data_IF_368129393312
#
_entry.id   IF_368129393312
#
_cell.length_a   1.000
_cell.length_b   1.000
_cell.length_c   1.000
_cell.angle_alpha   90.00
_cell.angle_beta   90.00
_cell.angle_gamma   90.00
#
_symmetry.space_group_name_H-M   'P 1'
#
loop_
_entity.id
_entity.type
_entity.pdbx_description
1 polymer ?
#
# COMPACT_ATOMS: atom_id res chain seq x y z
N UNK A 1 -10.20 -17.04 56.14
CA UNK A 1 -10.59 -17.71 57.38
C UNK A 1 -9.09 -18.72 57.27
N UNK A 2 -8.07 -18.40 57.77
CA UNK A 2 -7.21 -18.27 59.37
C UNK A 2 -6.74 -19.73 58.77
N UNK A 3 -5.41 -20.26 58.94
CA UNK A 3 -3.94 -18.97 59.80
C UNK A 3 -2.81 -20.25 59.92
N UNK A 4 -2.08 -19.72 59.62
CA UNK A 4 -0.12 -20.13 60.35
C UNK A 4 0.04 -21.74 60.34
N UNK A 5 1.40 -21.55 60.31
CA UNK A 5 2.72 -21.12 60.97
C UNK A 5 4.25 -21.88 60.24
N UNK A 6 4.71 -20.59 59.83
CA UNK A 6 6.64 -20.64 59.65
C UNK A 6 6.88 -21.31 60.92
N UNK A 7 8.06 -21.72 61.79
CA UNK A 7 9.33 -22.20 61.10
C UNK A 7 10.33 -22.74 61.88
N UNK A 8 11.55 -22.95 61.70
CA UNK A 8 13.12 -22.98 62.29
C UNK A 8 14.45 -22.94 61.54
N UNK A 9 15.42 -22.03 61.47
CA UNK A 9 15.52 -21.89 62.85
C UNK A 9 17.35 -22.16 63.20
N UNK A 10 18.49 -21.82 63.05
CA UNK A 10 19.74 -22.24 63.19
C UNK A 10 20.67 -20.68 62.79
N UNK A 11 20.79 -19.88 63.58
CA UNK A 11 22.04 -18.85 63.27
C UNK A 11 23.32 -19.05 64.04
N UNK A 12 24.33 -19.03 63.87
CA UNK A 12 25.97 -18.78 64.43
C UNK A 12 26.61 -17.58 63.72
N UNK A 13 27.17 -17.05 64.74
CA UNK A 13 27.71 -15.78 64.91
C UNK A 13 29.21 -15.32 64.81
N UNK A 14 29.66 -14.22 63.98
CA UNK A 14 30.98 -13.37 64.16
C UNK A 14 32.15 -14.16 64.79
N UNK A 15 33.65 -14.08 64.37
CA UNK A 15 34.49 -13.23 65.43
C UNK A 15 35.45 -12.76 64.28
N UNK A 16 36.36 -11.89 64.12
CA UNK A 16 37.13 -10.74 63.31
C UNK A 16 38.25 -11.21 64.24
N UNK A 17 39.78 -11.05 63.40
CA UNK A 17 40.82 -11.33 63.52
C UNK A 17 42.01 -10.16 62.37
N UNK A 18 42.58 -9.29 62.87
CA UNK A 18 43.69 -7.93 62.15
C UNK A 18 44.86 -8.73 62.65
N UNK A 19 46.22 -8.79 61.91
CA UNK A 19 46.89 -7.75 61.16
C UNK A 19 48.26 -8.17 60.91
N UNK A 20 48.70 -7.77 60.00
CA UNK A 20 49.98 -7.35 59.42
C UNK A 20 51.00 -8.59 58.94
N UNK A 21 51.55 -7.56 57.50
CA UNK A 21 53.12 -7.53 56.95
C UNK A 21 53.13 -8.00 55.88
N UNK A 22 53.95 -7.33 55.06
CA UNK A 22 54.35 -7.87 53.50
C UNK A 22 54.23 -7.58 52.25
N UNK A 23 55.34 -6.52 52.35
CA UNK A 23 54.90 -5.54 50.86
C UNK A 23 55.48 -6.70 49.86
N UNK A 24 55.49 -6.50 49.08
CA UNK A 24 56.31 -6.77 47.58
C UNK A 24 55.33 -6.28 45.84
N UNK A 25 55.81 -5.65 45.30
CA UNK A 25 55.52 -4.95 44.04
C UNK A 25 55.84 -6.18 42.98
N UNK A 26 54.71 -6.14 42.09
CA UNK A 26 55.18 -6.72 40.71
C UNK A 26 53.64 -6.33 40.24
N UNK A 27 54.39 -5.56 38.72
CA UNK A 27 53.40 -4.73 38.11
C UNK A 27 52.71 -5.66 37.21
N UNK A 28 51.15 -4.76 38.10
CA UNK A 28 50.23 -5.30 36.60
C UNK A 28 49.82 -4.45 35.57
N UNK A 29 50.31 -4.96 34.34
CA UNK A 29 49.45 -4.81 33.13
C UNK A 29 48.17 -4.87 33.12
N UNK A 30 47.26 -3.87 32.88
CA UNK A 30 45.49 -3.29 32.63
C UNK A 30 45.24 -4.62 31.67
N UNK A 31 44.56 -5.92 31.64
CA UNK A 31 43.85 -5.77 31.03
C UNK A 31 42.81 -5.44 30.40
N UNK A 32 42.88 -4.81 29.29
CA UNK A 32 41.31 -3.63 29.05
C UNK A 32 40.42 -4.44 28.84
N UNK A 33 38.99 -4.41 29.87
CA UNK A 33 38.20 -5.02 29.76
C UNK A 33 37.35 -4.40 28.33
N UNK A 34 37.36 -5.53 27.44
CA UNK A 34 36.22 -5.14 26.05
C UNK A 34 35.18 -4.89 26.72
N UNK A 35 34.90 -3.28 26.47
CA UNK A 35 33.24 -3.30 27.03
C UNK A 35 32.30 -3.58 26.00
N UNK A 36 31.92 -4.45 25.63
CA UNK A 36 31.32 -5.23 24.77
C UNK A 36 29.83 -5.00 24.94
N UNK A 37 29.60 -3.40 24.65
CA UNK A 37 28.15 -3.21 25.00
C UNK A 37 27.68 -3.91 23.45
N UNK A 38 27.14 -4.94 23.49
CA UNK A 38 26.18 -5.61 23.23
C UNK A 38 24.83 -4.83 23.21
N UNK A 39 24.96 -3.85 21.98
CA UNK A 39 23.31 -3.28 22.00
C UNK A 39 22.94 -4.70 21.07
N UNK A 40 21.53 -5.19 22.19
CA UNK A 40 21.02 -6.44 21.60
C UNK A 40 20.30 -5.45 21.13
N UNK A 41 20.44 -5.89 19.68
CA UNK A 41 19.26 -5.23 18.47
C UNK A 41 18.05 -6.06 18.46
N UNK A 42 17.12 -6.00 19.02
CA UNK A 42 15.84 -6.15 19.07
C UNK A 42 15.47 -6.87 17.66
N UNK A 43 15.60 -7.75 16.78
CA UNK A 43 15.89 -8.57 15.84
C UNK A 43 13.69 -8.37 15.80
N UNK A 44 13.34 -7.51 15.23
CA UNK A 44 12.21 -6.79 14.70
C UNK A 44 11.48 -8.28 14.43
N UNK A 45 10.22 -8.61 15.47
CA UNK A 45 9.13 -9.82 14.94
C UNK A 45 8.42 -9.54 13.39
N UNK A 46 8.81 -10.25 12.29
CA UNK A 46 8.18 -9.50 11.47
C UNK A 46 6.88 -10.89 10.63
N UNK A 47 7.15 -11.77 11.96
CA UNK A 47 5.64 -12.54 11.71
C UNK A 47 5.97 -13.56 10.37
N UNK A 48 4.87 -14.43 9.69
CA UNK A 48 5.42 -15.38 8.46
C UNK A 48 4.20 -14.67 7.49
N UNK A 49 4.70 -14.91 6.53
CA UNK A 49 3.56 -14.18 5.34
C UNK A 49 2.43 -14.90 5.51
N UNK A 50 2.23 -16.15 6.08
CA UNK A 50 0.71 -17.52 6.26
C UNK A 50 -0.24 -15.60 6.93
N UNK A 51 0.45 -15.57 8.02
CA UNK A 51 -0.20 -14.70 9.35
C UNK A 51 -0.44 -13.13 8.95
N UNK A 52 -0.66 -12.90 7.60
CA UNK A 52 -0.64 -11.31 7.41
C UNK A 52 -2.16 -10.83 7.52
N UNK A 53 -3.01 -11.26 7.40
CA UNK A 53 -4.18 -11.06 7.92
C UNK A 53 -5.12 -11.09 9.42
N UNK A 54 -4.25 -12.05 9.43
CA UNK A 54 -4.29 -11.77 11.86
C UNK A 54 -3.85 -11.79 12.01
N UNK A 55 -2.54 -11.28 12.01
CA UNK A 55 -1.55 -10.20 12.58
C UNK A 55 -2.00 -9.01 13.52
N UNK A 56 -1.82 -9.24 14.70
CA UNK A 56 -2.10 -8.34 15.79
C UNK A 56 -0.97 -6.88 15.26
N UNK A 57 -2.50 -5.79 15.77
CA UNK A 57 -1.57 -4.32 15.57
C UNK A 57 0.06 -3.87 16.15
N UNK A 58 0.39 -5.13 17.05
CA UNK A 58 1.82 -5.21 17.42
C UNK A 58 2.70 -5.17 16.69
N UNK A 59 2.34 -6.27 15.62
CA UNK A 59 3.88 -6.83 14.10
C UNK A 59 2.98 -6.20 12.89
N UNK A 60 1.73 -5.53 12.60
CA UNK A 60 1.81 -5.35 11.53
C UNK A 60 2.92 -4.33 10.72
N UNK A 61 3.45 -2.89 11.84
CA UNK A 61 4.50 -2.20 11.55
C UNK A 61 5.86 -2.84 10.72
N UNK A 62 6.20 -4.09 11.73
CA UNK A 62 7.38 -4.27 11.32
C UNK A 62 7.26 -5.33 9.95
N UNK A 63 6.41 -6.13 10.05
CA UNK A 63 5.81 -6.63 8.77
C UNK A 63 5.63 -6.49 7.43
N UNK A 64 5.14 -5.33 7.84
CA UNK A 64 4.67 -3.89 6.16
C UNK A 64 5.95 -3.39 6.12
N UNK A 65 7.22 -3.02 6.88
CA UNK A 65 8.24 -2.25 6.75
C UNK A 65 8.94 -3.36 5.56
N UNK A 66 9.03 -4.88 6.02
CA UNK A 66 9.64 -5.59 5.50
C UNK A 66 9.38 -7.03 4.78
N UNK A 67 8.30 -6.65 3.80
CA UNK A 67 7.36 -7.67 2.78
C UNK A 67 8.58 -8.26 2.36
N UNK A 68 9.94 -7.79 1.61
CA UNK A 68 10.68 -8.36 1.00
C UNK A 68 11.37 -9.91 1.77
N UNK A 69 11.33 -9.78 3.21
CA UNK A 69 11.97 -10.87 3.99
C UNK A 69 11.13 -12.07 3.95
N UNK A 70 9.68 -11.70 3.49
CA UNK A 70 8.81 -12.81 3.59
C UNK A 70 8.03 -13.43 1.86
N UNK A 71 8.46 -12.96 0.98
CA UNK A 71 8.10 -13.08 -0.37
C UNK A 71 9.27 -12.93 -1.39
N UNK A 72 8.66 -13.55 -2.42
CA UNK A 72 9.56 -13.52 -3.57
C UNK A 72 9.59 -12.10 -4.03
N UNK A 73 10.46 -11.33 -4.36
CA UNK A 73 10.10 -9.64 -5.13
C UNK A 73 11.51 -9.54 -6.00
N UNK A 74 11.27 -8.45 -6.42
CA UNK A 74 12.12 -8.05 -8.01
C UNK A 74 12.03 -6.48 -7.74
N UNK A 75 13.55 -5.96 -7.69
CA UNK A 75 13.59 -4.52 -7.49
C UNK A 75 13.09 -3.63 -8.90
N UNK A 76 12.65 -2.73 -8.40
CA UNK A 76 12.02 -1.70 -9.66
C UNK A 76 13.00 -0.85 -9.25
N UNK A 77 13.99 -0.81 -10.53
CA UNK A 77 15.27 0.56 -10.29
C UNK A 77 14.50 1.77 -10.47
N UNK A 78 15.08 2.91 -9.80
CA UNK A 78 15.16 4.41 -10.08
C UNK A 78 16.32 4.87 -11.08
N UNK A 79 15.87 6.19 -11.78
CA UNK A 79 16.86 6.53 -12.33
C UNK A 79 18.07 7.50 -11.52
N UNK A 80 18.72 8.02 -12.07
CA UNK A 80 20.02 9.03 -11.30
C UNK A 80 19.72 10.11 -11.28
N UNK A 81 18.59 11.01 -11.17
CA UNK A 81 18.11 12.27 -11.29
C UNK A 81 16.84 11.85 -10.32
N UNK A 82 16.47 12.82 -9.12
CA UNK A 82 15.39 12.70 -8.08
C UNK A 82 14.93 14.03 -9.12
N UNK A 83 13.39 13.57 -8.78
CA UNK A 83 12.47 15.02 -9.13
C UNK A 83 12.11 15.51 -8.03
N UNK A 84 12.46 16.45 -7.57
CA UNK A 84 12.61 17.52 -6.27
C UNK A 84 11.16 17.40 -5.65
N UNK A 85 10.77 17.33 -4.71
CA UNK A 85 9.70 17.56 -3.62
C UNK A 85 10.26 18.77 -2.44
N UNK A 86 10.65 19.58 -2.79
CA UNK A 86 10.87 20.63 -1.75
C UNK A 86 10.46 20.55 -0.62
N UNK A 87 10.64 20.66 0.34
CA UNK A 87 10.40 20.45 1.67
C UNK A 87 9.88 22.47 2.09
N UNK A 88 8.37 22.44 2.97
CA UNK A 88 8.14 23.63 3.63
C UNK A 88 7.86 22.90 5.28
N UNK A 89 7.95 24.14 5.90
CA UNK A 89 7.70 24.01 7.37
C UNK A 89 6.35 22.93 7.54
N UNK A 90 6.24 22.05 8.26
CA UNK A 90 5.01 21.41 8.41
C UNK A 90 3.99 22.06 8.85
N UNK A 91 2.58 22.23 7.95
CA UNK A 91 1.88 23.39 8.67
C UNK A 91 1.01 22.24 10.08
N UNK A 92 0.63 23.19 10.20
CA UNK A 92 -0.79 22.51 11.86
C UNK A 92 -1.89 22.43 11.39
N UNK A 93 -2.02 20.61 11.49
CA UNK A 93 -3.46 20.12 10.89
C UNK A 93 -4.65 19.97 11.81
N UNK A 94 -5.17 20.48 12.36
CA UNK A 94 -6.64 20.04 13.62
C UNK A 94 -8.04 20.07 12.81
N UNK A 95 -8.32 19.05 13.00
CA UNK A 95 -9.78 18.50 12.73
C UNK A 95 -10.42 17.84 14.24
N UNK A 96 -11.64 17.90 13.73
CA UNK A 96 -13.00 17.35 15.27
C UNK A 96 -13.40 15.87 14.89
N UNK A 97 -12.75 15.45 15.70
CA UNK A 97 -13.41 13.70 16.15
C UNK A 97 -13.69 13.23 17.13
N UNK A 98 -14.58 12.34 17.63
CA UNK A 98 -15.39 11.95 18.54
C UNK A 98 -15.66 13.30 19.80
N UNK A 99 -16.38 14.24 19.07
CA UNK A 99 -16.13 15.74 20.33
C UNK A 99 -15.29 16.50 20.22
N UNK A 100 -13.96 16.22 20.18
CA UNK A 100 -12.59 16.76 20.78
C UNK A 100 -11.86 17.03 19.20
N UNK A 101 -10.98 18.40 19.42
CA UNK A 101 -10.26 18.90 18.47
C UNK A 101 -9.08 17.78 18.46
N UNK A 102 -8.25 17.23 17.31
CA UNK A 102 -7.71 16.58 17.09
C UNK A 102 -6.44 17.35 16.38
N UNK A 103 -5.21 16.99 16.67
CA UNK A 103 -4.15 17.02 15.74
C UNK A 103 -3.86 16.11 15.09
N UNK A 104 -2.30 16.50 13.88
CA UNK A 104 -2.18 15.28 13.18
C UNK A 104 -1.24 14.46 13.88
N UNK A 105 -0.70 14.17 14.91
CA UNK A 105 -0.24 13.29 15.92
C UNK A 105 -1.58 12.39 16.52
N UNK A 106 -2.48 13.26 17.00
CA UNK A 106 -3.69 12.46 17.23
C UNK A 106 -4.10 11.52 16.03
N UNK A 107 -4.36 12.31 14.98
CA UNK A 107 -4.82 11.48 13.74
C UNK A 107 -3.83 10.01 13.21
N UNK A 108 -2.55 10.17 14.09
CA UNK A 108 -1.70 9.48 13.30
C UNK A 108 -1.66 8.03 14.60
N UNK A 109 -1.74 8.79 15.70
CA UNK A 109 -1.99 7.83 17.28
C UNK A 109 -3.53 7.03 17.03
N UNK A 110 -4.00 7.78 16.68
CA UNK A 110 -5.96 6.77 16.48
C UNK A 110 -5.99 5.92 15.64
N UNK A 111 -5.47 6.52 14.43
CA UNK A 111 -5.54 5.67 13.44
C UNK A 111 -4.28 4.52 12.91
N UNK A 112 -3.58 4.25 13.69
CA UNK A 112 -2.52 3.53 13.53
C UNK A 112 -1.41 3.83 12.27
N UNK A 113 -1.35 5.26 12.09
CA UNK A 113 -0.41 6.00 10.92
C UNK A 113 0.85 5.96 10.94
N UNK A 114 1.39 5.21 10.45
CA UNK A 114 3.03 4.72 9.90
C UNK A 114 3.90 5.76 9.20
N UNK A 115 3.30 6.46 8.66
CA UNK A 115 3.38 7.60 7.54
C UNK A 115 2.14 8.74 7.27
N UNK A 116 2.91 9.88 6.99
CA UNK A 116 1.85 10.74 6.15
C UNK A 116 2.72 11.98 5.76
N UNK A 117 2.07 12.37 4.46
CA UNK A 117 2.60 13.05 3.31
C UNK A 117 1.37 14.01 3.07
N UNK A 118 1.36 15.35 2.65
CA UNK A 118 0.38 16.31 1.98
C UNK A 118 1.73 17.42 1.51
N UNK A 119 1.24 16.87 0.18
CA UNK A 119 1.73 18.00 -1.10
C UNK A 119 0.77 19.22 -1.51
N UNK A 120 1.51 19.58 -1.52
CA UNK A 120 0.45 21.20 -2.02
C UNK A 120 1.35 21.57 -3.15
N UNK A 121 1.00 21.75 -4.13
CA UNK A 121 1.90 22.69 -5.71
C UNK A 121 2.87 23.02 -5.83
N UNK A 122 3.56 21.07 -5.55
CA UNK A 122 4.66 20.20 -5.88
C UNK A 122 5.53 20.55 -4.22
N UNK A 123 4.98 21.04 -3.69
CA UNK A 123 5.55 21.35 -1.92
C UNK A 123 5.57 20.28 -1.17
N UNK A 124 6.10 19.82 -0.64
CA UNK A 124 5.47 18.84 0.61
C UNK A 124 5.69 19.93 1.83
N UNK A 125 4.35 20.04 2.26
CA UNK A 125 4.06 20.88 3.09
C UNK A 125 3.71 20.10 4.48
N UNK A 126 3.15 18.73 4.44
CA UNK A 126 3.53 17.93 5.77
C UNK A 126 4.17 16.65 5.22
N UNK A 127 5.01 16.61 6.36
CA UNK A 127 5.62 15.10 6.45
C UNK A 127 5.78 14.67 8.01
N UNK A 128 5.46 13.59 7.93
CA UNK A 128 5.43 13.24 9.73
C UNK A 128 5.45 11.19 9.29
N UNK A 129 6.05 10.82 10.14
CA UNK A 129 6.63 8.81 10.21
C UNK A 129 6.43 8.66 11.59
N UNK A 130 5.29 7.54 11.61
CA UNK A 130 5.23 6.97 13.24
C UNK A 130 5.86 5.35 13.05
N UNK A 131 5.28 4.19 14.01
CA UNK A 131 5.86 2.89 14.12
C UNK A 131 6.69 3.07 14.07
N UNK A 132 8.10 3.24 13.87
CA UNK A 132 9.24 3.32 13.96
C UNK A 132 9.76 2.99 12.07
N UNK A 133 8.76 4.07 11.36
CA UNK A 133 9.29 4.13 10.72
C UNK A 133 9.88 5.60 9.88
N UNK A 134 10.83 5.81 9.36
CA UNK A 134 11.56 6.79 8.61
C UNK A 134 11.53 7.54 7.33
N UNK A 135 12.32 8.34 6.64
CA UNK A 135 12.34 8.64 5.49
C UNK A 135 13.01 7.91 4.05
N UNK A 136 13.54 6.84 4.56
CA UNK A 136 13.66 5.23 4.20
C UNK A 136 13.48 4.66 4.05
N UNK A 137 12.65 3.79 5.00
CA UNK A 137 11.43 3.12 4.95
C UNK A 137 10.33 2.70 3.92
N UNK A 138 10.69 1.76 3.51
CA UNK A 138 9.70 1.00 2.60
C UNK A 138 8.39 0.60 2.84
N UNK A 139 7.32 0.44 2.16
CA UNK A 139 5.73 0.37 3.39
C UNK A 139 4.84 -0.40 1.89
N UNK A 140 4.69 -1.58 2.40
CA UNK A 140 3.29 -1.98 1.51
C UNK A 140 2.02 -1.66 1.09
N UNK A 141 1.85 -1.42 -0.07
CA UNK A 141 1.03 -0.46 -1.06
C UNK A 141 -0.58 -1.31 -0.35
N UNK A 142 -0.69 -2.54 -0.36
CA UNK A 142 -1.60 -3.57 -0.69
C UNK A 142 -1.99 -2.92 -1.99
N UNK A 143 -3.52 -2.75 -2.29
CA UNK A 143 -4.32 -2.94 -3.09
C UNK A 143 -3.93 -1.19 -3.72
N UNK A 144 -3.62 -0.21 -3.37
CA UNK A 144 -2.59 0.99 -3.85
C UNK A 144 -2.18 0.40 -4.69
N UNK A 145 -1.60 -0.55 -5.24
CA UNK A 145 -0.88 -1.14 -6.07
C UNK A 145 -1.64 -1.31 -7.34
N UNK A 146 -2.86 -1.69 -7.62
CA UNK A 146 -3.86 -2.02 -8.68
C UNK A 146 -3.74 -0.45 -9.55
N UNK A 147 -3.84 0.48 -8.90
CA UNK A 147 -3.74 2.02 -9.91
C UNK A 147 -2.50 2.19 -10.14
N UNK A 148 -1.30 1.74 -9.69
CA UNK A 148 -0.01 1.73 -10.35
C UNK A 148 -0.28 0.44 -11.53
N UNK A 149 -0.61 -0.48 -11.13
CA UNK A 149 -0.72 -1.43 -12.87
C UNK A 149 -1.81 -0.78 -13.89
N UNK A 150 -2.84 -0.38 -13.32
CA UNK A 150 -3.81 0.27 -13.94
C UNK A 150 -2.99 1.49 -15.63
N UNK A 151 -2.20 2.53 -14.51
CA UNK A 151 -1.74 3.04 -15.03
C UNK A 151 -0.21 2.84 -15.75
N UNK A 152 0.69 1.49 -15.59
CA UNK A 152 1.14 0.85 -17.15
C UNK A 152 0.26 0.41 -17.80
N UNK A 153 -1.04 0.07 -17.65
CA UNK A 153 -1.55 -0.15 -19.23
C UNK A 153 -2.09 1.15 -19.63
N UNK A 154 -2.35 1.80 -18.94
CA UNK A 154 -2.67 2.89 -19.83
C UNK A 154 -0.89 3.67 -20.65
N UNK A 155 -0.04 3.55 -19.79
CA UNK A 155 1.66 3.59 -20.56
C UNK A 155 1.78 2.72 -22.24
N UNK A 156 1.12 1.40 -21.76
CA UNK A 156 1.06 0.50 -23.06
C UNK A 156 0.61 1.11 -23.88
N UNK A 157 -0.68 1.36 -23.44
CA UNK A 157 -2.09 1.61 -24.64
C UNK A 157 -1.06 2.62 -25.63
N UNK A 158 -0.49 4.03 -24.54
CA UNK A 158 0.01 5.28 -25.38
C UNK A 158 1.09 4.75 -26.51
N UNK A 159 1.80 3.58 -25.80
CA UNK A 159 2.32 3.16 -26.89
C UNK A 159 1.74 1.84 -28.11
N UNK A 160 0.88 2.30 -28.27
CA UNK A 160 0.37 1.04 -28.82
C UNK A 160 0.08 -0.25 -28.70
N UNK A 161 0.75 -0.63 -27.69
CA UNK A 161 0.38 -2.14 -27.44
C UNK A 161 -0.34 -2.92 -26.73
N UNK A 162 -1.39 -2.25 -26.06
CA UNK A 162 -2.75 -2.97 -25.67
C UNK A 162 -3.91 -1.57 -26.00
N UNK A 163 -4.87 -2.36 -26.76
CA UNK A 163 -6.49 -1.66 -26.87
C UNK A 163 -6.69 -1.71 -25.86
N UNK A 164 -7.97 -1.18 -25.07
CA UNK A 164 -8.68 -1.44 -24.13
C UNK A 164 -10.20 -1.74 -24.48
N UNK A 165 -10.16 -1.88 -25.74
CA UNK A 165 -11.60 -2.27 -26.64
C UNK A 165 -11.14 -4.13 -26.51
N UNK A 166 -10.26 -4.13 -26.57
CA UNK A 166 -9.76 -5.38 -27.16
C UNK A 166 -10.25 -6.48 -25.99
N UNK A 167 -10.69 -7.83 -26.83
CA UNK A 167 -11.26 -8.71 -25.62
C UNK A 167 -9.54 -9.03 -25.02
N UNK A 168 -9.47 -9.10 -23.16
CA UNK A 168 -8.51 -9.47 -22.17
C UNK A 168 -7.72 -11.07 -23.42
N UNK A 169 -8.40 -12.05 -23.52
CA UNK A 169 -7.91 -13.30 -23.87
C UNK A 169 -7.28 -13.22 -25.65
N UNK A 170 -7.36 -11.95 -26.31
CA UNK A 170 -6.46 -11.81 -26.88
C UNK A 170 -5.23 -11.49 -26.27
N UNK A 171 -4.91 -11.17 -25.29
CA UNK A 171 -3.28 -11.39 -24.46
C UNK A 171 -2.94 -12.50 -23.81
N UNK A 172 -4.52 -12.68 -23.16
CA UNK A 172 -3.98 -13.85 -22.08
C UNK A 172 -5.33 -14.82 -22.70
N UNK A 173 -4.68 -15.27 -23.67
CA UNK A 173 -5.23 -16.71 -24.55
C UNK A 173 -5.69 -17.97 -23.03
N UNK A 174 -5.18 -18.23 -21.95
CA UNK A 174 -5.41 -18.91 -20.70
C UNK A 174 -6.80 -19.02 -20.31
N UNK A 175 -7.15 -17.88 -20.32
CA UNK A 175 -8.68 -17.34 -19.94
C UNK A 175 -9.69 -17.95 -21.19
N UNK A 176 -9.45 -18.45 -21.96
CA UNK A 176 -10.79 -18.79 -22.56
C UNK A 176 -11.43 -19.90 -22.53
N UNK A 177 -12.83 -19.86 -22.56
CA UNK A 177 -13.73 -20.56 -21.47
C UNK A 177 -13.48 -20.02 -20.40
N UNK A 178 -13.55 -19.28 -20.11
CA UNK A 178 -13.64 -19.29 -18.55
C UNK A 178 -14.63 -17.67 -18.41
N UNK A 179 -14.74 -17.54 -16.93
CA UNK A 179 -15.87 -15.79 -17.16
C UNK A 179 -15.21 -14.82 -17.86
N UNK A 180 -13.90 -14.48 -18.10
CA UNK A 180 -12.92 -13.66 -18.63
C UNK A 180 -13.20 -13.43 -20.06
N UNK A 181 -13.69 -14.55 -20.51
CA UNK A 181 -13.85 -15.11 -22.30
C UNK A 181 -14.17 -13.75 -22.88
N UNK A 182 -14.10 -12.86 -23.57
CA UNK A 182 -15.16 -11.66 -24.24
C UNK A 182 -15.24 -10.51 -23.49
N UNK A 183 -14.64 -10.38 -22.06
CA UNK A 183 -14.37 -9.43 -21.42
C UNK A 183 -13.13 -8.56 -21.90
N UNK A 184 -13.54 -6.97 -22.32
CA UNK A 184 -12.41 -6.24 -23.12
C UNK A 184 -11.55 -5.83 -21.82
N UNK A 185 -10.21 -5.45 -21.84
CA UNK A 185 -9.30 -4.47 -20.95
C UNK A 185 -10.37 -3.79 -20.52
N UNK A 186 -11.01 -2.60 -20.56
CA UNK A 186 -11.78 -1.64 -20.64
C UNK A 186 -12.80 -2.28 -19.27
N UNK A 187 -13.07 -3.12 -19.37
CA UNK A 187 -14.07 -3.70 -18.12
C UNK A 187 -13.10 -4.21 -16.80
N UNK A 188 -12.45 -4.86 -17.61
CA UNK A 188 -10.81 -5.52 -16.30
C UNK A 188 -11.06 -4.24 -15.49
N UNK A 189 -10.30 -3.34 -16.33
CA UNK A 189 -9.69 -2.03 -15.35
C UNK A 189 -11.06 -1.94 -14.62
N UNK A 190 -12.46 -1.66 -15.16
CA UNK A 190 -13.73 -1.07 -14.60
C UNK A 190 -13.92 -1.89 -12.95
N UNK A 191 -13.29 -3.57 -13.01
CA UNK A 191 -13.78 -4.33 -12.45
C UNK A 191 -15.15 -5.11 -12.54
N UNK A 192 -15.50 -4.84 -13.49
CA UNK A 192 -16.73 -5.96 -14.14
C UNK A 192 -16.83 -6.44 -15.37
N UNK A 193 -15.66 -8.12 -14.88
CA UNK A 193 -15.86 -8.78 -16.10
C UNK A 193 -17.00 -9.65 -15.78
N UNK A 194 -17.74 -9.83 -14.49
CA UNK A 194 -18.59 -10.48 -14.36
C UNK A 194 -18.71 -11.41 -13.62
N UNK A 195 -17.16 -11.85 -13.29
CA UNK A 195 -16.32 -13.06 -12.59
C UNK A 195 -17.19 -13.89 -11.52
N UNK A 196 -17.54 -14.22 -10.82
CA UNK A 196 -17.72 -14.80 -9.90
C UNK A 196 -16.51 -15.20 -8.51
N UNK A 197 -16.23 -13.66 -8.25
CA UNK A 197 -15.43 -13.90 -6.99
C UNK A 197 -15.74 -13.23 -5.59
N UNK A 198 -14.91 -14.60 -4.68
CA UNK A 198 -14.81 -13.64 -3.15
C UNK A 198 -13.99 -13.21 -2.96
N UNK A 199 -13.97 -12.13 -2.71
CA UNK A 199 -12.89 -11.59 -1.72
C UNK A 199 -12.54 -10.69 -0.55
N UNK A 200 -13.62 -11.89 0.71
CA UNK A 200 -13.62 -12.28 1.54
C UNK A 200 -12.09 -12.19 2.28
N UNK A 201 -11.80 -11.37 2.86
CA UNK A 201 -10.18 -11.04 3.57
C UNK A 201 -9.97 -12.21 4.45
N UNK A 202 -11.05 -13.05 5.40
CA UNK A 202 -10.36 -13.86 6.70
C UNK A 202 -11.56 -15.01 6.41
N UNK A 203 -12.04 -15.21 5.56
CA UNK A 203 -12.82 -16.52 4.86
C UNK A 203 -11.95 -17.42 3.92
N UNK A 204 -11.46 -18.60 4.59
CA UNK A 204 -10.49 -19.25 4.10
C UNK A 204 -10.88 -20.18 3.01
N UNK A 205 -12.50 -20.21 2.85
CA UNK A 205 -12.68 -20.43 1.48
C UNK A 205 -13.37 -19.53 0.48
N UNK A 206 -12.76 -18.32 0.81
CA UNK A 206 -12.72 -17.50 -0.18
C UNK A 206 -11.58 -17.49 -1.31
N UNK A 207 -11.79 -17.00 -2.67
CA UNK A 207 -11.41 -17.18 -3.70
C UNK A 207 -9.61 -16.29 -3.18
N UNK A 208 -9.99 -15.10 -2.71
CA UNK A 208 -8.65 -14.04 -2.09
C UNK A 208 -8.01 -14.94 -1.22
N UNK A 209 -8.27 -15.76 -0.23
CA UNK A 209 -7.44 -16.66 0.23
C UNK A 209 -7.15 -18.05 -0.13
N UNK A 210 -7.67 -18.65 -1.11
CA UNK A 210 -6.87 -19.32 -2.45
C UNK A 210 -5.97 -18.92 -3.04
N UNK A 211 -6.20 -17.73 -4.28
CA UNK A 211 -5.03 -16.97 -4.40
C UNK A 211 -4.01 -16.30 -3.42
N UNK A 212 -4.35 -16.18 -1.66
CA UNK A 212 -2.55 -15.72 -1.41
C UNK A 212 -2.31 -17.72 -1.12
N UNK A 213 -3.01 -18.38 -0.94
CA UNK A 213 -1.91 -19.14 -1.00
C UNK A 213 -1.51 -20.34 -2.10
N UNK A 214 -1.72 -19.69 -3.01
CA UNK A 214 -0.80 -20.21 -4.23
C UNK A 214 -0.10 -18.71 -4.77
N UNK A 215 0.16 -17.78 -3.86
CA UNK A 215 1.29 -16.66 -4.12
C UNK A 215 2.26 -17.40 -3.12
N UNK A 216 1.98 -18.38 -2.38
CA UNK A 216 2.96 -18.65 -1.17
C UNK A 216 3.50 -20.10 -1.98
N UNK A 217 2.71 -20.93 -2.51
CA UNK A 217 3.61 -21.82 -2.93
C UNK A 217 4.34 -22.01 -4.11
N UNK A 218 4.51 -20.87 -4.43
CA UNK A 218 5.98 -20.85 -5.19
C UNK A 218 5.88 -21.39 -6.74
N UNK A 219 4.23 -21.73 -7.23
CA UNK A 219 3.68 -22.62 -8.67
C UNK A 219 3.22 -21.15 -9.75
N UNK A 220 4.67 -21.30 -10.65
CA UNK A 220 4.04 -20.21 -11.40
C UNK A 220 2.65 -20.84 -12.11
N UNK A 221 2.02 -19.68 -12.79
CA UNK A 221 0.47 -19.27 -13.98
C UNK A 221 -0.36 -20.05 -12.49
N UNK A 222 -0.06 -20.06 -11.36
CA UNK A 222 -1.12 -20.67 -11.00
C UNK A 222 -2.64 -19.63 -10.16
N UNK A 223 -1.76 -18.92 -10.46
CA UNK A 223 -2.74 -17.56 -10.18
C UNK A 223 -4.29 -17.29 -11.38
N UNK A 224 -3.47 -17.22 -12.39
CA UNK A 224 -3.78 -17.29 -14.06
C UNK A 224 -4.90 -18.16 -13.72
N UNK A 225 -3.99 -19.38 -14.04
CA UNK A 225 -4.77 -20.93 -13.87
C UNK A 225 -5.73 -20.83 -12.86
N UNK A 226 -6.07 -20.51 -11.58
CA UNK A 226 -7.62 -20.25 -10.81
C UNK A 226 -8.38 -19.18 -11.09
N UNK A 227 -7.92 -18.11 -11.88
CA UNK A 227 -8.96 -16.98 -12.84
C UNK A 227 -9.44 -17.58 -13.88
N UNK A 228 -8.31 -19.19 -14.72
CA UNK A 228 -9.21 -19.16 -15.55
C UNK A 228 -10.59 -20.41 -15.19
N UNK A 229 -10.44 -20.53 -14.49
CA UNK A 229 -11.50 -21.79 -13.68
C UNK A 229 -12.99 -20.78 -12.73
N UNK A 230 -12.82 -19.56 -13.01
CA UNK A 230 -13.56 -19.05 -12.66
C UNK A 230 -14.90 -18.83 -13.82
N UNK A 231 -16.15 -19.06 -12.76
CA UNK A 231 -17.65 -18.66 -13.64
C UNK A 231 -17.96 -17.52 -13.86
N UNK A 232 -18.87 -17.18 -15.15
CA UNK A 232 -19.48 -15.75 -14.90
C UNK A 232 -20.87 -16.01 -14.11
N UNK A 233 -21.11 -14.89 -13.67
CA UNK A 233 -22.17 -14.70 -12.71
C UNK A 233 -23.00 -13.89 -13.22
N UNK A 234 -22.53 -12.92 -14.27
CA UNK A 234 -23.19 -11.56 -14.47
C UNK A 234 -22.89 -10.97 -16.00
N UNK A 235 -23.00 -10.55 -16.85
CA UNK A 235 -22.86 -10.04 -18.35
C UNK A 235 -21.52 -8.81 -18.13
N UNK A 236 -20.47 -9.41 -18.83
CA UNK A 236 -19.39 -8.26 -18.45
C UNK A 236 -19.64 -6.47 -18.83
N UNK A 237 -19.57 -5.39 -17.94
CA UNK A 237 -19.75 -4.20 -18.20
C UNK A 237 -21.23 -3.44 -17.60
N UNK A 238 -21.99 -4.60 -16.42
CA UNK A 238 -23.43 -4.57 -16.10
C UNK A 238 -23.04 -4.43 -14.62
N UNK A 239 -22.16 -4.90 -13.64
CA UNK A 239 -22.12 -4.72 -12.55
C UNK A 239 -20.48 -4.65 -11.92
N UNK A 240 -20.65 -4.20 -10.92
CA UNK A 240 -19.55 -3.82 -10.66
C UNK A 240 -18.90 -4.80 -9.55
N UNK A 241 -17.89 -5.38 -9.05
CA UNK A 241 -17.18 -6.21 -8.37
C UNK A 241 -15.48 -6.38 -7.91
N UNK A 242 -15.21 -6.09 -6.87
CA UNK A 242 -14.09 -6.12 -6.32
C UNK A 242 -13.26 -7.49 -6.50
N UNK A 243 -12.10 -7.26 -7.39
CA UNK A 243 -11.41 -8.57 -7.45
C UNK A 243 -10.21 -8.08 -7.70
N UNK A 244 -9.23 -8.57 -6.37
CA UNK A 244 -8.09 -8.56 -6.05
C UNK A 244 -7.51 -9.76 -7.40
N UNK A 245 -7.86 -10.73 -7.23
CA UNK A 245 -7.84 -11.64 -8.42
C UNK A 245 -7.84 -10.81 -10.07
N UNK A 246 -8.99 -10.01 -10.67
CA UNK A 246 -8.95 -9.03 -11.49
C UNK A 246 -7.58 -8.56 -11.96
N UNK A 247 -7.27 -7.71 -10.55
CA UNK A 247 -6.13 -6.68 -10.73
C UNK A 247 -5.15 -7.54 -10.95
N UNK A 248 -4.90 -8.61 -10.85
CA UNK A 248 -3.54 -9.40 -11.04
C UNK A 248 -3.17 -9.85 -12.61
N UNK A 249 -4.71 -9.60 -13.34
CA UNK A 249 -4.19 -9.86 -14.85
C UNK A 249 -3.76 -8.66 -15.44
N UNK A 250 -3.63 -7.24 -14.93
CA UNK A 250 -2.98 -6.31 -15.13
C UNK A 250 -1.53 -6.31 -15.50
N UNK A 251 -0.83 -7.25 -14.86
CA UNK A 251 0.69 -7.38 -14.91
C UNK A 251 0.93 -8.46 -15.50
N UNK A 252 -0.30 -9.66 -15.41
CA UNK A 252 0.13 -10.63 -16.62
C UNK A 252 -0.43 -9.39 -18.49
N UNK A 253 -1.23 -8.96 -18.37
CA UNK A 253 -1.75 -8.02 -19.22
C UNK A 253 -0.14 -7.32 -20.15
N UNK A 254 0.30 -6.83 -19.04
CA UNK A 254 1.55 -5.60 -19.17
C UNK A 254 2.58 -6.53 -19.77
N UNK A 255 3.21 -7.84 -19.20
CA UNK A 255 3.64 -8.85 -19.52
C UNK A 255 3.49 -9.52 -20.82
N UNK A 256 2.48 -9.42 -21.07
CA UNK A 256 2.46 -10.57 -22.87
C UNK A 256 2.17 -9.63 -23.53
N UNK A 257 1.73 -8.25 -23.10
CA UNK A 257 1.84 -7.32 -24.73
C UNK A 257 3.02 -6.55 -24.85
N UNK A 258 3.78 -6.39 -23.74
CA UNK A 258 5.11 -5.18 -24.02
C UNK A 258 6.70 -6.47 -23.63
N UNK A 259 6.40 -7.98 -23.14
CA UNK A 259 7.43 -8.52 -23.44
C UNK A 259 8.31 -8.30 -22.41
N UNK A 260 8.01 -7.21 -21.35
CA UNK A 260 9.03 -6.78 -20.25
C UNK A 260 8.54 -7.61 -19.20
N UNK A 261 8.82 -7.50 -18.05
CA UNK A 261 8.67 -7.78 -16.27
C UNK A 261 7.87 -6.57 -15.93
N UNK A 262 6.49 -6.81 -15.42
CA UNK A 262 5.71 -5.53 -14.92
C UNK A 262 7.24 -4.64 -14.22
N UNK A 263 8.46 -4.68 -13.11
CA UNK A 263 9.20 -4.25 -12.79
C UNK A 263 9.60 -3.24 -13.40
N UNK A 264 10.40 -3.95 -14.35
CA UNK A 264 11.08 -3.50 -15.79
C UNK A 264 10.54 -2.34 -16.42
N UNK A 265 9.25 -2.48 -16.77
CA UNK A 265 8.32 -1.94 -17.56
C UNK A 265 8.18 -0.62 -16.79
N UNK A 266 7.85 -1.06 -15.16
CA UNK A 266 7.80 0.43 -14.35
C UNK A 266 8.73 1.18 -14.40
N UNK A 267 10.11 0.44 -14.02
CA UNK A 267 11.24 1.39 -14.48
C UNK A 267 11.24 2.16 -14.93
N UNK A 268 11.21 1.75 -16.84
CA UNK A 268 11.32 2.37 -17.99
C UNK A 268 10.75 3.58 -18.30
N UNK A 269 9.15 3.27 -17.77
CA UNK A 269 8.34 4.25 -18.50
C UNK A 269 8.24 5.07 -17.26
N UNK A 270 8.39 5.09 -15.87
CA UNK A 270 8.18 5.68 -14.76
C UNK A 270 8.71 5.73 -13.75
N UNK A 271 9.47 4.67 -12.94
CA UNK A 271 10.06 5.10 -11.69
C UNK A 271 11.54 5.85 -12.44
N UNK A 272 12.06 5.30 -13.26
CA UNK A 272 13.07 5.91 -13.55
C UNK A 272 13.11 7.32 -14.06
N UNK A 273 12.27 7.56 -14.91
CA UNK A 273 12.26 8.58 -15.59
C UNK A 273 10.96 9.89 -14.52
N UNK A 274 10.62 9.63 -13.80
CA UNK A 274 9.61 10.19 -12.77
C UNK A 274 10.94 11.23 -11.93
N UNK A 275 11.78 10.58 -11.70
CA UNK A 275 12.98 10.53 -11.09
C UNK A 275 12.35 10.25 -9.19
N UNK A 276 12.36 8.60 -9.40
CA UNK A 276 11.88 8.38 -7.97
C UNK A 276 13.41 8.92 -7.00
N UNK A 277 13.20 8.58 -5.68
CA UNK A 277 14.56 8.96 -4.62
C UNK A 277 14.74 7.54 -4.65
N UNK A 278 13.87 6.75 -4.24
CA UNK A 278 14.61 5.37 -3.67
C UNK A 278 13.99 4.05 -4.87
N UNK A 279 14.48 2.81 -4.85
CA UNK A 279 14.48 1.87 -5.73
C UNK A 279 13.27 1.21 -5.40
N UNK A 280 12.08 0.74 -5.75
CA UNK A 280 10.70 0.10 -5.08
C UNK A 280 11.10 -1.56 -5.26
N UNK A 281 10.32 -2.28 -4.50
CA UNK A 281 10.32 -3.69 -5.00
C UNK A 281 9.09 -4.14 -5.41
N UNK A 282 8.54 -4.91 -6.00
CA UNK A 282 7.48 -5.82 -6.53
C UNK A 282 7.33 -7.51 -5.60
N UNK A 283 6.14 -8.07 -5.21
CA UNK A 283 6.10 -9.16 -4.72
C UNK A 283 5.62 -10.14 -5.98
N UNK A 284 6.29 -11.18 -6.18
CA UNK A 284 6.15 -12.03 -6.91
C UNK A 284 5.35 -13.53 -6.23
N UNK A 285 4.43 -13.87 -7.36
CA UNK A 285 3.61 -15.20 -7.62
C UNK A 285 4.43 -16.46 -7.31
N UNK A 286 6.44 -16.46 -8.01
CA UNK A 286 6.56 -17.60 -7.70
C UNK A 286 8.01 -16.76 -7.87
N UNK A 287 9.22 -17.26 -7.52
CA UNK A 287 10.83 -17.11 -7.43
C UNK A 287 10.90 -16.27 -8.76
N UNK A 288 10.33 -17.24 -10.20
CA UNK A 288 10.59 -16.65 -11.44
C UNK A 288 9.45 -16.23 -11.79
N UNK A 289 8.29 -15.92 -11.06
CA UNK A 289 7.31 -15.54 -11.39
C UNK A 289 6.91 -13.98 -11.64
N UNK A 290 5.41 -13.56 -11.91
CA UNK A 290 4.87 -12.43 -12.05
C UNK A 290 5.05 -11.71 -11.09
N UNK A 291 5.06 -10.08 -11.75
CA UNK A 291 4.38 -9.37 -10.77
C UNK A 291 2.63 -9.06 -9.61
N UNK A 292 2.90 -9.23 -8.49
CA UNK A 292 1.62 -9.61 -7.84
C UNK A 292 0.79 -8.02 -8.09
N UNK A 293 0.23 -7.54 -9.26
CA UNK A 293 -0.37 -6.35 -9.66
C UNK A 293 -1.28 -5.96 -8.97
N UNK A 294 -1.88 -6.41 -7.90
CA UNK A 294 -2.70 -6.48 -7.26
C UNK A 294 -2.82 -5.76 -5.83
N UNK A 295 -1.73 -6.53 -4.87
CA UNK A 295 -0.86 -6.10 -3.67
C UNK A 295 0.78 -5.80 -2.71
N UNK A 296 1.27 -6.06 -4.11
CA UNK A 296 2.71 -6.32 -3.75
C UNK A 296 3.35 -5.25 -3.94
N UNK A 297 2.88 -4.45 -4.00
CA UNK A 297 4.82 -3.00 -4.09
C UNK A 297 4.43 -2.98 -3.03
N UNK A 298 6.44 -2.29 -3.06
CA UNK A 298 6.49 -1.42 -1.84
C UNK A 298 7.42 -0.23 -2.30
N UNK A 299 6.96 0.91 -1.53
CA UNK A 299 7.91 2.04 -1.82
C UNK A 299 8.35 3.18 -0.75
N UNK A 300 9.21 4.18 -0.90
CA UNK A 300 9.15 4.95 0.12
C UNK A 300 7.79 5.84 0.15
N UNK A 301 7.68 6.68 1.40
CA UNK A 301 6.05 7.58 1.69
C UNK A 301 6.25 8.66 0.45
N UNK A 302 7.46 9.72 0.27
CA UNK A 302 8.06 9.94 -0.70
C UNK A 302 7.87 9.31 -2.50
N UNK A 303 8.16 8.43 -2.70
CA UNK A 303 7.39 8.09 -3.67
C UNK A 303 6.39 8.00 -4.18
N UNK A 304 5.61 7.00 -2.82
CA UNK A 304 4.36 7.35 -3.63
C UNK A 304 3.71 8.65 -3.67
N UNK A 305 4.30 9.81 -3.17
CA UNK A 305 3.63 10.96 -3.08
C UNK A 305 4.38 11.39 -5.01
N UNK A 306 5.60 10.89 -5.30
CA UNK A 306 5.97 11.27 -6.59
C UNK A 306 4.88 10.76 -7.39
N UNK A 307 4.72 9.38 -7.11
CA UNK A 307 4.09 8.93 -8.14
C UNK A 307 2.18 9.45 -8.39
N UNK A 308 1.71 10.08 -7.06
CA UNK A 308 0.97 11.18 -6.96
C UNK A 308 0.71 11.58 -7.83
N UNK A 309 1.83 12.62 -7.77
CA UNK A 309 2.20 13.96 -8.34
C UNK A 309 2.28 13.88 -10.13
N UNK A 310 3.25 12.17 -10.51
CA UNK A 310 2.76 12.00 -11.52
C UNK A 310 1.02 11.76 -12.13
N UNK A 311 0.41 11.45 -11.17
CA UNK A 311 -0.85 11.14 -11.54
C UNK A 311 -1.62 12.54 -11.69
N UNK A 312 -1.54 13.18 -10.99
CA UNK A 312 -2.12 15.02 -10.35
C UNK A 312 -1.66 15.41 -12.11
N UNK A 313 -0.71 15.62 -12.76
CA UNK A 313 0.08 16.20 -13.75
C UNK A 313 -0.69 15.44 -15.04
N UNK A 314 -1.60 14.62 -15.07
CA UNK A 314 -2.06 13.77 -16.37
C UNK A 314 -0.98 12.82 -16.82
N UNK A 315 -0.33 11.85 -16.43
CA UNK A 315 0.47 11.39 -16.91
C UNK A 315 1.70 11.78 -17.59
N UNK A 316 2.21 12.70 -17.60
CA UNK A 316 3.68 13.49 -18.06
C UNK A 316 4.60 13.71 -17.30
N UNK A 317 5.46 13.77 -18.08
CA UNK A 317 7.15 13.59 -17.59
C UNK A 317 8.01 14.56 -18.47
N UNK A 318 8.54 15.56 -17.89
CA UNK A 318 9.41 16.56 -18.59
C UNK A 318 8.45 16.72 -20.17
N UNK A 319 7.46 17.01 -20.29
CA UNK A 319 6.84 17.40 -21.43
C UNK A 319 6.27 16.51 -22.35
N UNK A 320 6.76 15.06 -22.21
CA UNK A 320 6.63 13.13 -22.13
C UNK A 320 5.49 13.02 -21.88
N UNK A 321 4.35 12.50 -22.81
CA UNK A 321 3.12 12.24 -22.26
C UNK A 321 3.64 10.67 -21.92
N UNK A 322 3.48 10.17 -20.75
CA UNK A 322 3.57 8.98 -20.44
C UNK A 322 2.24 8.11 -20.88
N UNK A 323 1.22 8.69 -20.33
CA UNK A 323 0.06 8.35 -20.76
C UNK A 323 -1.16 8.82 -21.81
N UNK A 324 -1.91 8.24 -22.63
CA UNK A 324 -2.62 9.07 -23.70
C UNK A 324 -3.65 9.99 -23.09
N UNK A 325 -3.61 11.64 -23.74
CA UNK A 325 -4.25 12.65 -23.53
C UNK A 325 -5.40 12.05 -22.89
N UNK A 326 -6.16 12.86 -21.63
CA UNK A 326 -7.26 12.39 -20.97
C UNK A 326 -7.34 10.72 -20.13
N UNK A 327 -6.40 10.22 -20.63
CA UNK A 327 -6.54 8.99 -19.69
C UNK A 327 -6.90 9.04 -18.24
N UNK A 328 -6.66 10.09 -17.22
CA UNK A 328 -6.42 10.16 -16.36
C UNK A 328 -8.41 10.67 -16.29
N UNK A 329 -8.69 11.33 -16.93
CA UNK A 329 -10.36 11.80 -17.12
C UNK A 329 -11.01 10.65 -17.26
N UNK A 330 -10.60 9.54 -18.05
CA UNK A 330 -11.29 8.45 -18.24
C UNK A 330 -10.94 7.18 -17.03
N UNK A 331 -9.87 7.57 -16.74
CA UNK A 331 -9.74 6.78 -15.38
C UNK A 331 -10.40 7.67 -14.19
N UNK A 332 -10.73 8.65 -13.97
CA UNK A 332 -11.48 8.84 -12.68
C UNK A 332 -13.19 9.73 -12.99
N UNK A 333 -13.47 9.67 -14.18
CA UNK A 333 -14.40 10.06 -14.42
C UNK A 333 -15.37 9.67 -14.85
N UNK A 334 -16.90 8.73 -14.64
CA UNK A 334 -18.07 7.86 -15.08
C UNK A 334 -19.16 9.12 -15.11
N UNK A 335 -20.15 8.42 -16.21
CA UNK A 335 -21.21 9.05 -16.53
C UNK A 335 -22.14 8.99 -14.98
N UNK A 336 -22.81 10.14 -14.24
CA UNK A 336 -23.81 10.18 -13.60
C UNK A 336 -24.72 8.94 -13.24
N UNK A 337 -25.18 8.45 -14.13
CA UNK A 337 -25.91 7.36 -14.44
C UNK A 337 -25.84 6.09 -14.29
N UNK A 338 -24.22 5.95 -14.41
CA UNK A 338 -23.82 4.40 -14.49
C UNK A 338 -23.67 4.12 -12.89
N UNK A 339 -24.10 2.91 -13.11
CA UNK A 339 -23.45 2.02 -11.83
C UNK A 339 -22.31 1.99 -11.27
N UNK A 340 -21.16 2.23 -11.56
CA UNK A 340 -19.71 2.64 -11.26
C UNK A 340 -19.97 4.48 -10.40
N UNK A 341 -20.67 4.88 -10.44
CA UNK A 341 -20.85 6.61 -10.59
C UNK A 341 -20.75 6.12 -8.72
N UNK A 342 -20.21 7.47 -7.71
CA UNK A 342 -20.04 7.64 -6.62
C UNK A 342 -21.79 7.46 -5.85
N UNK A 343 -21.90 6.87 -4.99
CA UNK A 343 -23.41 6.46 -4.15
C UNK A 343 -23.88 5.65 -4.38
N UNK A 344 -23.26 4.64 -6.31
CA UNK A 344 -24.07 3.58 -6.86
C UNK A 344 -23.54 2.59 -6.39
N UNK A 345 -22.12 1.90 -6.15
CA UNK A 345 -21.90 0.48 -5.83
C UNK A 345 -22.35 -0.07 -4.53
N UNK A 346 -22.67 -1.20 -4.76
CA UNK A 346 -23.23 -2.26 -3.46
C UNK A 346 -24.52 -1.78 -2.79
N UNK A 347 -24.85 -1.56 -3.77
CA UNK A 347 -26.65 -0.80 -3.77
C UNK A 347 -26.70 0.44 -3.48
N UNK A 348 -25.34 1.18 -2.98
CA UNK A 348 -25.64 2.49 -2.55
C UNK A 348 -25.04 2.59 -1.20
N UNK A 349 -24.16 1.44 -0.76
CA UNK A 349 -23.89 1.25 0.40
C UNK A 349 -22.34 1.87 0.98
N UNK A 350 -21.90 2.61 -0.42
CA UNK A 350 -20.38 2.96 -0.38
C UNK A 350 -20.65 4.20 -1.21
N UNK A 351 -19.66 5.08 -0.35
CA UNK A 351 -20.00 6.48 -0.64
C UNK A 351 -19.42 6.71 -2.24
N UNK A 352 -18.03 5.88 -2.24
CA UNK A 352 -17.03 6.47 -3.31
C UNK A 352 -17.87 5.46 -5.20
N UNK A 353 -17.45 6.04 -6.10
CA UNK A 353 -17.59 5.66 -7.41
C UNK A 353 -16.33 4.62 -7.56
N UNK A 354 -16.08 3.99 -8.83
CA UNK A 354 -15.20 3.50 -9.42
C UNK A 354 -14.64 3.75 -10.93
N UNK A 355 -13.08 4.10 -11.24
CA UNK A 355 -12.81 3.94 -12.44
C UNK A 355 -11.60 3.15 -12.76
N UNK A 356 -10.97 3.43 -13.24
CA UNK A 356 -9.63 2.52 -13.83
C UNK A 356 -8.97 1.89 -12.53
N UNK A 357 -9.42 1.27 -11.84
CA UNK A 357 -8.66 1.06 -10.77
C UNK A 357 -8.54 2.41 -9.37
N UNK A 358 -9.00 3.10 -10.27
CA UNK A 358 -9.31 4.66 -8.87
C UNK A 358 -10.92 4.34 -8.79
N UNK A 359 -10.89 5.08 -7.18
CA UNK A 359 -11.94 4.94 -6.38
C UNK A 359 -12.27 6.81 -6.13
N UNK A 360 -13.30 7.05 -6.65
CA UNK A 360 -14.05 8.56 -7.13
C UNK A 360 -14.48 9.18 -6.29
N UNK A 361 -14.24 10.29 -5.72
CA UNK A 361 -15.39 10.94 -4.98
C UNK A 361 -16.45 11.67 -5.66
N UNK A 362 -17.45 12.04 -4.94
CA UNK A 362 -18.82 12.52 -5.56
C UNK A 362 -18.15 13.82 -5.77
N UNK A 363 -18.44 14.64 -6.58
CA UNK A 363 -18.25 15.87 -7.18
C UNK A 363 -19.63 17.04 -6.99
N UNK A 364 -19.10 18.46 -7.27
CA UNK A 364 -20.12 19.25 -7.47
C UNK A 364 -20.73 19.76 -5.90
N UNK A 365 -22.17 19.65 -6.18
CA UNK A 365 -23.21 19.73 -4.87
C UNK A 365 -22.91 18.52 -4.00
N UNK A 366 -22.73 17.18 -4.46
CA UNK A 366 -22.82 16.00 -3.79
C UNK A 366 -21.38 15.75 -3.35
N UNK A 367 -20.42 16.85 -3.61
CA UNK A 367 -19.01 16.89 -2.94
C UNK A 367 -19.05 16.61 -1.41
N UNK A 368 -18.48 15.51 -1.20
CA UNK A 368 -17.63 15.61 0.68
C UNK A 368 -17.05 17.52 0.37
N UNK A 369 -17.09 17.92 1.81
CA UNK A 369 -16.06 19.03 2.16
C UNK A 369 -14.81 19.13 1.77
N UNK A 370 -14.56 19.79 0.82
CA UNK A 370 -13.02 19.74 0.59
C UNK A 370 -12.86 18.56 -1.06
N UNK A 371 -13.72 17.76 -1.05
CA UNK A 371 -13.04 16.45 -1.65
C UNK A 371 -13.66 16.82 -3.27
N UNK A 372 -14.08 18.19 -3.85
CA UNK A 372 -14.40 18.20 -4.89
C UNK A 372 -13.55 17.74 -6.16
N UNK A 373 -13.73 17.46 -6.90
CA UNK A 373 -12.68 17.05 -7.76
C UNK A 373 -11.43 15.72 -7.43
N UNK A 374 -11.72 15.27 -6.30
CA UNK A 374 -10.78 14.24 -5.37
C UNK A 374 -10.85 12.46 -6.16
N UNK A 375 -10.05 11.73 -6.20
CA UNK A 375 -9.84 10.43 -6.52
C UNK A 375 -8.77 9.95 -5.84
N UNK A 376 -8.61 8.78 -6.00
CA UNK A 376 -7.88 7.75 -4.73
C UNK A 376 -7.33 6.30 -5.71
N UNK A 377 -6.30 5.97 -4.70
CA UNK A 377 -5.90 4.80 -4.50
C UNK A 377 -6.17 4.29 -3.29
N UNK A 378 -6.44 3.12 -2.93
CA UNK A 378 -7.10 2.60 -1.76
C UNK A 378 -6.25 1.18 -0.90
N UNK A 379 -5.69 0.65 -0.22
CA UNK A 379 -5.24 -0.36 0.56
C UNK A 379 -5.64 -0.44 1.53
N UNK A 380 -5.67 -2.06 1.54
CA UNK A 380 -6.48 -2.65 3.18
C UNK A 380 -5.56 -2.19 4.00
N UNK A 381 -5.83 -2.36 5.39
CA UNK A 381 -5.22 -1.48 6.79
C UNK A 381 -4.94 -0.19 6.39
N UNK A 382 -5.54 0.77 5.73
CA UNK A 382 -5.19 1.70 5.98
C UNK A 382 -4.08 3.25 5.02
N UNK A 383 -4.26 1.89 3.56
CA UNK A 383 -3.23 2.87 2.94
C UNK A 383 -3.69 3.69 1.67
N UNK A 384 -3.32 4.97 1.35
CA UNK A 384 -4.03 5.88 0.63
C UNK A 384 -3.12 6.48 -0.22
N UNK A 385 -3.08 6.27 -1.84
CA UNK A 385 -2.52 7.81 -2.48
C UNK A 385 -4.17 8.57 -3.19
N UNK A 386 -4.25 10.10 -2.14
CA UNK A 386 -5.04 10.79 -2.69
C UNK A 386 -4.39 11.73 -3.50
N UNK A 387 -5.54 12.03 -4.21
CA UNK A 387 -5.47 13.10 -5.84
C UNK A 387 -6.68 14.02 -5.63
N UNK A 388 -6.27 15.51 -5.45
CA UNK A 388 -7.47 16.25 -5.85
C UNK A 388 -6.65 17.10 -6.73
N UNK A 389 -7.17 17.34 -7.62
CA UNK A 389 -6.67 18.43 -9.04
C UNK A 389 -7.23 19.41 -8.98
N UNK A 390 -8.33 19.38 -7.89
CA UNK A 390 -8.72 21.24 -8.02
C UNK A 390 -8.05 21.83 -7.15
N UNK A 391 -7.87 20.89 -5.89
CA UNK A 391 -6.91 21.57 -4.81
C UNK A 391 -5.38 21.52 -5.41
N UNK A 392 -5.32 20.94 -6.47
CA UNK A 392 -3.82 20.22 -6.53
C UNK A 392 -3.06 20.06 -5.14
N UNK A 393 -3.46 19.13 -4.68
CA UNK A 393 -2.98 18.21 -3.92
C UNK A 393 -3.13 16.09 -3.56
N UNK A 394 -1.77 16.16 -3.24
CA UNK A 394 -1.84 15.07 -2.85
C UNK A 394 -1.55 14.52 -1.68
N UNK A 395 -2.07 13.27 -1.25
CA UNK A 395 -1.82 13.48 0.27
C UNK A 395 -1.52 11.41 -0.06
N UNK A 396 -0.54 11.06 0.92
CA UNK A 396 -0.31 10.06 1.21
C UNK A 396 -0.26 9.32 2.71
N UNK A 397 -0.72 8.35 2.75
CA UNK A 397 -1.18 7.78 4.42
C UNK A 397 -0.71 6.24 4.10
N UNK A 398 -0.08 5.71 5.01
CA UNK A 398 0.29 4.41 5.17
C UNK A 398 -0.47 3.97 6.86
N UNK A 399 -1.09 3.20 6.94
CA UNK A 399 -1.45 2.67 8.06
C UNK A 399 -1.04 1.18 8.37
N UNK A 400 -1.61 0.93 9.62
CA UNK A 400 -1.59 -0.55 10.11
C UNK A 400 -2.75 -0.45 11.12
N UNK A 401 -3.77 -0.72 10.30
CA UNK A 401 -4.77 -0.43 11.07
C UNK A 401 -5.30 -1.90 11.41
N UNK A 402 -6.23 -2.49 12.40
CA UNK A 402 -6.28 -3.68 12.96
C UNK A 402 -6.80 -4.99 12.57
N UNK A 403 -8.19 -4.40 11.30
CA UNK A 403 -8.91 -4.92 10.21
C UNK A 403 -8.36 -4.52 8.93
N UNK A 404 -8.30 -5.38 8.22
CA UNK A 404 -8.12 -5.49 6.63
C UNK A 404 -9.15 -3.97 5.85
N UNK A 405 -10.72 -4.59 6.13
CA UNK A 405 -11.69 -3.94 5.50
C UNK A 405 -11.76 -2.12 5.93
N UNK A 406 -12.58 -1.31 5.23
CA UNK A 406 -12.65 0.13 5.89
C UNK A 406 -13.51 -0.08 6.79
N UNK A 407 -13.12 1.02 7.49
CA UNK A 407 -14.09 1.09 9.14
C UNK A 407 -14.20 2.89 9.30
N UNK A 408 -14.75 3.31 10.29
CA UNK A 408 -14.99 4.58 10.80
C UNK A 408 -13.35 5.53 10.27
N UNK A 409 -12.01 4.78 10.33
CA UNK A 409 -10.95 5.37 10.24
C UNK A 409 -10.71 6.09 8.82
N UNK A 410 -11.58 5.17 7.63
CA UNK A 410 -11.33 6.10 6.79
C UNK A 410 -12.33 7.17 6.75
N UNK A 411 -12.98 7.35 7.57
CA UNK A 411 -13.59 9.05 7.01
C UNK A 411 -13.07 9.92 8.17
N UNK A 412 -12.57 9.32 8.94
CA UNK A 412 -11.69 10.48 10.11
C UNK A 412 -10.56 10.62 8.80
N UNK A 413 -9.58 9.96 7.86
CA UNK A 413 -8.98 10.07 7.36
C UNK A 413 -9.45 11.40 6.06
N UNK A 414 -10.52 11.10 6.04
CA UNK A 414 -10.88 12.30 4.63
C UNK A 414 -10.92 13.43 5.60
N UNK A 415 -11.53 13.29 7.07
CA UNK A 415 -11.53 14.77 7.57
C UNK A 415 -10.41 15.27 7.92
N UNK A 416 -9.50 14.46 8.61
CA UNK A 416 -8.17 15.30 8.08
C UNK A 416 -7.56 15.66 6.95
N UNK A 417 -7.94 14.75 6.01
CA UNK A 417 -7.06 15.59 4.85
C UNK A 417 -7.77 16.93 4.29
N UNK A 418 -9.09 16.83 4.87
CA UNK A 418 -9.85 17.84 4.73
C UNK A 418 -9.50 19.21 5.33
N UNK A 419 -9.03 18.77 6.36
CA UNK A 419 -8.29 19.71 7.46
C UNK A 419 -7.45 19.90 7.20
N UNK A 420 -6.54 19.32 6.66
CA UNK A 420 -5.09 19.84 5.50
C UNK A 420 -5.25 20.79 4.73
N UNK A 421 -6.41 20.25 3.41
CA UNK A 421 -6.44 21.43 2.82
C UNK A 421 -7.27 22.90 2.95
N UNK A 422 -8.14 22.62 4.00
CA UNK A 422 -8.45 23.87 4.79
C UNK A 422 -7.29 24.88 5.42
N UNK A 423 -6.04 24.47 6.18
CA UNK A 423 -5.28 24.98 6.56
C UNK A 423 -4.00 25.50 5.47
N UNK A 424 -4.45 24.93 3.89
CA UNK A 424 -3.29 25.40 3.17
C UNK A 424 -3.96 26.51 2.27
N UNK A 425 -5.28 27.00 2.50
CA UNK A 425 -6.31 28.15 1.96
C UNK A 425 -6.28 29.64 2.54
#
# INVERSE_FOLDING_TARGET
MSMKMRAAGGLFTMTVGLLLNGCAQTASTPIEAANDSFKQEKRAYIGRAQDLYDLSPLYQPDTYRNMDQLYFTRDVARGEQVYPLPQKPNIDVTYQADGAKQTADDFMRRNHVGGVLIIKDGNVVLEKYGLGNDADSRWTSFSVVKSISSTLVGAAVQQGHINVKAPITQYLPALKGGAYDGVTVEQMLRMSSGADWNETYRDPASDRRKMFELQLSNTPDALVKQLSQLKRKSPPGTVFKYSTGESHLQSELIHAATGMTTSDYLSDRIWARMGMEQPAYWQLDAQAGQEIGSSGFSATLKDYGRFGQFILNDGVIDGERILPKGWMDKATEVDPASYLAPGKLYGGDYILGYGYQWWLFPTGKAARDQHDGAFEAQGIFGQFVYVNRKENVVAVVWSAWPEPEMDTREMETYDFIAAAIKALK
#
